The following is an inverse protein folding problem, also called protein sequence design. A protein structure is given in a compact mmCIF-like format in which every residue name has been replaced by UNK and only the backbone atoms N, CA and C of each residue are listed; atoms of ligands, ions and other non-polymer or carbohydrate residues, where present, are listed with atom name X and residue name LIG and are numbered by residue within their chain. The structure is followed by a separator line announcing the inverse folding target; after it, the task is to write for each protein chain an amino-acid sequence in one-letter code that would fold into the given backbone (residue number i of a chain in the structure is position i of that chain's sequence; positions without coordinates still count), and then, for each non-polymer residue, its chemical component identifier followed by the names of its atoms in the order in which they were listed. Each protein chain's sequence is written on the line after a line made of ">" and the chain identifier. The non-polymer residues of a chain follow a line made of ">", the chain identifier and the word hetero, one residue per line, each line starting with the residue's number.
data_IF_302476043783
#
_entry.id   IF_302476043783
#
_cell.length_a   1.000
_cell.length_b   1.000
_cell.length_c   1.000
_cell.angle_alpha   90.00
_cell.angle_beta   90.00
_cell.angle_gamma   90.00
#
_symmetry.space_group_name_H-M   'P 1'
#
loop_
_entity.id
_entity.type
_entity.pdbx_description
1 polymer ?
#
# COMPACT_ATOMS: atom_id res chain seq x y z
N UNK A 1 20.15 -11.48 -0.08
CA UNK A 1 20.08 -11.34 -1.44
C UNK A 1 20.76 -12.98 -2.74
N UNK A 2 21.86 -12.46 -2.41
CA UNK A 2 22.99 -13.32 -3.16
C UNK A 2 22.10 -14.95 -3.03
N UNK A 3 21.54 -15.57 -2.48
CA UNK A 3 21.08 -16.77 -2.05
C UNK A 3 19.96 -17.18 -2.65
N UNK A 4 19.15 -15.78 -2.58
CA UNK A 4 17.63 -15.89 -3.37
C UNK A 4 17.95 -16.00 -5.11
N UNK A 5 19.31 -14.67 -5.40
CA UNK A 5 19.43 -15.12 -7.03
C UNK A 5 19.94 -16.07 -7.28
N UNK A 6 20.91 -16.90 -6.37
CA UNK A 6 21.59 -18.02 -7.31
C UNK A 6 20.23 -19.19 -7.49
N UNK A 7 19.13 -18.93 -6.56
CA UNK A 7 18.03 -20.00 -6.67
C UNK A 7 17.11 -19.73 -7.84
N UNK A 8 16.84 -18.41 -7.93
CA UNK A 8 15.87 -17.98 -9.25
C UNK A 8 16.52 -17.08 -9.73
N UNK A 9 17.73 -17.68 -10.45
CA UNK A 9 18.46 -16.56 -11.27
C UNK A 9 17.37 -15.64 -12.58
N UNK A 10 16.26 -16.44 -12.74
CA UNK A 10 15.30 -15.42 -13.74
C UNK A 10 14.64 -14.67 -12.97
N UNK A 11 15.12 -14.32 -11.99
CA UNK A 11 14.16 -13.29 -10.89
C UNK A 11 15.02 -12.25 -10.29
N UNK A 12 16.17 -12.14 -10.84
CA UNK A 12 17.46 -11.79 -10.25
C UNK A 12 17.03 -9.51 -10.45
N UNK A 13 16.35 -9.53 -11.72
CA UNK A 13 16.31 -8.39 -12.07
C UNK A 13 14.99 -7.46 -10.54
N UNK A 14 14.06 -8.52 -10.45
CA UNK A 14 12.53 -8.02 -9.68
C UNK A 14 13.33 -8.35 -8.13
N UNK A 15 14.42 -8.90 -7.96
CA UNK A 15 14.95 -9.59 -6.80
C UNK A 15 15.78 -7.95 -6.27
N UNK A 16 16.53 -7.75 -6.81
CA UNK A 16 17.93 -6.74 -6.67
C UNK A 16 16.30 -5.05 -6.87
N UNK A 17 15.23 -4.79 -7.97
CA UNK A 17 14.71 -3.94 -8.09
C UNK A 17 14.14 -3.73 -6.47
N UNK A 18 13.33 -4.74 -5.63
CA UNK A 18 13.34 -4.79 -4.83
C UNK A 18 13.94 -4.20 -2.96
N UNK A 19 15.13 -5.05 -3.31
CA UNK A 19 16.09 -5.12 -2.21
C UNK A 19 16.76 -3.05 -2.46
N UNK A 20 16.75 -3.20 -3.69
CA UNK A 20 17.54 -1.35 -3.90
C UNK A 20 16.08 -0.34 -3.68
N UNK A 21 15.29 -0.97 -3.96
CA UNK A 21 13.85 0.33 -2.85
C UNK A 21 14.21 -0.16 -1.72
N UNK A 22 13.79 -1.25 -0.91
CA UNK A 22 14.05 -1.47 0.64
C UNK A 22 15.35 -0.79 0.84
N UNK A 23 16.53 -0.58 0.50
CA UNK A 23 17.57 0.50 0.84
C UNK A 23 17.53 2.06 0.73
N UNK A 24 16.60 2.49 -0.50
CA UNK A 24 16.55 4.01 -0.41
C UNK A 24 14.69 4.42 -0.55
N UNK A 25 14.58 3.51 1.14
CA UNK A 25 13.29 3.96 1.31
C UNK A 25 13.08 5.67 1.92
N UNK A 26 14.19 5.72 2.76
CA UNK A 26 14.52 6.39 3.58
C UNK A 26 14.68 7.62 3.04
N UNK A 27 15.54 7.66 1.45
CA UNK A 27 15.39 8.88 0.80
C UNK A 27 14.35 10.13 0.41
N UNK A 28 13.26 8.33 -0.38
CA UNK A 28 12.47 8.93 -0.61
C UNK A 28 11.36 9.85 -0.13
N UNK A 29 11.48 9.79 1.73
CA UNK A 29 10.88 10.87 2.13
C UNK A 29 11.32 11.03 3.43
N UNK A 30 11.64 12.22 3.84
CA UNK A 30 12.56 12.57 5.10
C UNK A 30 10.55 12.93 6.09
N UNK A 31 10.63 12.71 7.02
CA UNK A 31 9.75 12.34 7.93
C UNK A 31 10.54 13.43 8.72
N UNK A 32 9.13 14.79 8.94
CA UNK A 32 9.25 16.14 9.66
C UNK A 32 8.14 15.58 10.39
N UNK A 33 8.10 16.39 11.86
CA UNK A 33 7.35 16.80 12.73
C UNK A 33 6.43 17.97 12.69
N UNK A 34 4.71 17.60 11.93
CA UNK A 34 4.52 18.56 11.38
C UNK A 34 3.74 19.93 12.89
N UNK A 35 3.92 21.02 12.30
CA UNK A 35 3.06 21.65 13.26
C UNK A 35 1.97 21.88 13.82
N UNK A 36 1.81 22.48 14.77
CA UNK A 36 0.69 21.84 15.91
C UNK A 36 -0.43 23.17 15.28
N UNK A 37 -1.66 22.29 15.19
CA UNK A 37 -2.94 22.95 14.81
C UNK A 37 -2.93 24.13 15.53
N UNK A 38 -3.42 24.82 14.40
CA UNK A 38 -4.04 26.25 14.57
C UNK A 38 -5.28 26.31 14.63
N UNK A 39 -5.89 26.20 14.42
CA UNK A 39 -8.08 26.22 14.08
C UNK A 39 -8.20 25.95 13.06
N UNK A 40 -7.06 27.12 12.22
CA UNK A 40 -7.41 27.25 10.70
C UNK A 40 -7.65 26.44 9.74
N UNK A 41 -8.69 25.62 9.46
CA UNK A 41 -8.70 24.54 8.60
C UNK A 41 -7.69 24.91 7.11
N UNK A 42 -7.25 26.02 6.63
CA UNK A 42 -6.61 26.55 5.25
C UNK A 42 -5.46 25.92 5.79
N UNK A 43 -4.69 26.18 7.09
CA UNK A 43 -3.20 26.45 7.40
C UNK A 43 -3.32 24.40 8.25
N UNK A 44 -4.47 24.02 8.43
CA UNK A 44 -4.24 22.55 9.02
C UNK A 44 -4.33 21.87 7.98
N UNK A 45 -5.00 21.52 6.98
CA UNK A 45 -5.15 20.53 6.19
C UNK A 45 -3.84 20.32 5.65
N UNK A 46 -2.78 21.04 5.04
CA UNK A 46 -1.71 20.77 4.55
C UNK A 46 -0.64 20.09 5.56
N UNK A 47 -0.56 20.39 7.17
CA UNK A 47 -0.12 19.82 8.25
C UNK A 47 -0.64 18.33 8.61
N UNK A 48 -2.17 18.50 8.67
CA UNK A 48 -2.69 16.28 8.16
C UNK A 48 -2.46 16.05 7.22
N UNK A 49 -2.35 16.37 6.11
CA UNK A 49 -1.74 15.62 5.23
C UNK A 49 -0.15 15.40 5.07
N UNK A 50 0.57 16.52 5.35
CA UNK A 50 2.28 15.90 5.67
C UNK A 50 1.94 14.61 6.69
N UNK A 51 1.62 14.83 7.76
CA UNK A 51 1.03 13.68 9.07
C UNK A 51 0.71 12.42 8.03
N UNK A 52 -0.24 12.31 7.23
CA UNK A 52 -0.78 11.03 6.85
C UNK A 52 0.21 10.89 5.94
N UNK A 53 1.11 11.18 5.45
CA UNK A 53 2.28 10.99 4.06
C UNK A 53 3.10 10.63 4.90
N UNK A 54 3.72 10.97 6.14
CA UNK A 54 4.74 10.34 7.18
C UNK A 54 4.08 9.09 7.24
N UNK A 55 2.58 8.73 8.19
CA UNK A 55 2.58 7.55 8.70
C UNK A 55 1.99 6.65 7.54
N UNK A 56 2.10 6.87 6.06
CA UNK A 56 1.92 5.98 5.21
C UNK A 56 3.43 5.39 4.68
N UNK A 57 4.06 6.50 4.71
CA UNK A 57 5.93 5.96 4.61
C UNK A 57 6.18 5.46 5.30
N UNK A 58 6.26 5.09 6.74
CA UNK A 58 6.50 4.31 8.09
C UNK A 58 5.88 3.12 7.52
N UNK A 59 4.93 3.34 7.77
CA UNK A 59 4.12 1.85 7.40
C UNK A 59 4.76 1.35 6.20
N UNK A 60 4.48 1.58 5.21
CA UNK A 60 5.09 0.77 3.74
C UNK A 60 6.36 0.50 4.38
N UNK A 61 7.79 1.61 4.55
CA UNK A 61 8.53 0.97 5.28
C UNK A 61 8.72 -0.71 5.91
N UNK A 62 8.15 -0.31 6.66
CA UNK A 62 7.83 -1.55 8.11
C UNK A 62 7.48 -2.90 7.15
N UNK A 63 6.22 -2.58 6.20
CA UNK A 63 5.83 -3.87 5.42
C UNK A 63 7.28 -4.26 4.92
N UNK A 64 7.88 -3.36 3.74
CA UNK A 64 8.67 -3.97 2.75
C UNK A 64 9.63 -4.49 3.72
N UNK A 65 10.13 -4.24 4.84
CA UNK A 65 11.39 -4.89 5.77
C UNK A 65 11.14 -6.64 5.87
N UNK A 66 9.80 -6.36 6.58
CA UNK A 66 9.08 -7.85 6.29
C UNK A 66 8.91 -8.35 5.32
N UNK A 67 8.55 -7.92 4.19
CA UNK A 67 7.95 -8.24 3.04
C UNK A 67 9.73 -9.32 2.63
N UNK A 68 11.05 -8.46 2.58
CA UNK A 68 12.16 -9.05 2.13
C UNK A 68 12.58 -9.64 3.01
N UNK A 69 12.28 -9.90 4.25
CA UNK A 69 12.57 -11.17 5.25
C UNK A 69 11.25 -12.21 4.90
N UNK A 70 10.54 -12.10 4.68
CA UNK A 70 9.57 -13.32 4.13
C UNK A 70 9.84 -13.90 2.90
N UNK A 71 10.77 -12.82 2.13
CA UNK A 71 11.36 -13.62 0.93
C UNK A 71 12.25 -14.32 0.99
N UNK A 72 13.24 -13.76 1.90
CA UNK A 72 14.40 -14.65 2.07
C UNK A 72 14.54 -15.80 2.83
N UNK A 73 13.23 -15.98 3.94
CA UNK A 73 13.01 -17.02 4.56
C UNK A 73 12.06 -18.13 4.00
N UNK A 74 11.53 -18.02 2.73
CA UNK A 74 10.82 -18.40 1.82
C UNK A 74 9.75 -18.91 2.97
N UNK A 75 9.20 -17.46 3.53
CA UNK A 75 7.54 -17.47 4.80
C UNK A 75 6.82 -17.50 3.48
N UNK A 76 5.80 -18.53 3.66
CA UNK A 76 4.10 -17.97 2.51
C UNK A 76 3.65 -16.81 3.27
N UNK A 77 3.71 -16.49 4.35
CA UNK A 77 2.94 -15.21 5.01
C UNK A 77 3.45 -13.87 4.25
N UNK A 78 5.25 -14.18 3.57
CA UNK A 78 4.72 -13.05 2.69
C UNK A 78 3.79 -12.33 1.71
N UNK A 79 3.06 -13.30 1.27
CA UNK A 79 1.98 -13.19 0.56
C UNK A 79 0.88 -11.87 1.47
N UNK A 80 0.30 -12.42 2.31
CA UNK A 80 -0.36 -11.00 3.33
C UNK A 80 0.51 -9.98 3.59
N UNK A 81 2.34 -10.01 3.84
CA UNK A 81 2.46 -8.74 4.28
C UNK A 81 2.61 -7.71 2.01
N UNK A 82 2.57 -8.47 1.34
CA UNK A 82 2.27 -7.88 -0.07
C UNK A 82 1.20 -7.40 -0.25
N UNK A 83 0.09 -7.83 0.12
CA UNK A 83 -1.37 -7.70 0.09
C UNK A 83 -1.44 -6.33 1.11
N UNK A 84 -1.05 -6.49 2.25
CA UNK A 84 -0.23 -5.24 3.12
C UNK A 84 -0.25 -4.04 2.48
N UNK A 85 0.70 -4.21 1.80
CA UNK A 85 1.43 -3.55 0.92
C UNK A 85 0.61 -2.74 0.18
N UNK A 86 0.12 -3.63 -1.17
CA UNK A 86 -0.56 -2.82 -1.79
C UNK A 86 -2.02 -2.24 -1.49
N UNK A 87 -2.53 -2.23 -0.11
CA UNK A 87 -3.30 -1.86 0.65
C UNK A 87 -3.15 0.05 0.98
N UNK A 88 -1.67 -0.27 1.75
CA UNK A 88 -1.04 1.11 1.81
C UNK A 88 -0.75 2.01 0.71
N UNK A 89 -0.15 1.40 -0.44
CA UNK A 89 -0.80 2.11 -1.87
C UNK A 89 -1.43 2.22 -1.83
N UNK A 90 -2.42 1.92 -2.37
CA UNK A 90 -3.79 2.56 -2.84
C UNK A 90 -4.11 3.24 -1.73
N UNK A 91 -4.22 3.30 -0.66
CA UNK A 91 -4.65 4.05 0.45
C UNK A 91 -3.71 5.45 -0.13
N UNK A 92 -2.38 5.68 -0.29
CA UNK A 92 -1.76 7.15 -0.65
C UNK A 92 -2.41 7.25 -1.39
N UNK A 93 -2.99 6.62 -2.86
CA UNK A 93 -3.53 7.50 -3.86
C UNK A 93 -4.74 7.68 -4.02
N UNK A 94 -5.99 7.00 -3.01
CA UNK A 94 -6.96 7.32 -2.79
C UNK A 94 -7.11 8.57 -1.95
N UNK A 95 -6.75 8.81 -1.09
CA UNK A 95 -6.69 10.06 -0.07
C UNK A 95 -5.91 11.15 -0.50
N UNK A 96 -5.03 11.33 -1.60
CA UNK A 96 -4.47 12.03 -2.29
C UNK A 96 -5.25 12.66 -3.17
N UNK A 97 -5.79 11.98 -4.05
CA UNK A 97 -6.71 12.86 -5.54
C UNK A 97 -7.81 13.34 -4.24
N UNK A 98 -8.47 12.55 -3.33
CA UNK A 98 -9.30 12.81 -2.64
C UNK A 98 -9.20 14.61 -1.85
N UNK A 99 -8.02 14.34 -1.04
CA UNK A 99 -7.84 15.83 -0.91
C UNK A 99 -7.26 17.02 -1.70
N UNK A 100 -6.81 16.33 -2.93
CA UNK A 100 -6.48 17.61 -3.82
C UNK A 100 -7.56 17.99 -4.14
N UNK A 101 -8.96 17.14 -4.42
CA UNK A 101 -9.95 17.65 -5.45
C UNK A 101 -10.39 18.58 -4.74
N UNK A 102 -10.51 18.52 -3.30
CA UNK A 102 -11.38 19.11 -2.18
C UNK A 102 -10.49 20.51 -2.22
N UNK A 103 -9.38 20.20 -1.86
CA UNK A 103 -8.74 21.90 -1.70
C UNK A 103 -8.69 22.36 -2.84
N UNK A 104 -8.61 21.99 -4.01
CA UNK A 104 -8.86 22.74 -5.71
C UNK A 104 -10.38 23.45 -5.74
N UNK A 105 -11.02 22.55 -5.02
CA UNK A 105 -12.44 23.75 -5.33
C UNK A 105 -12.72 24.54 -3.52
N UNK A 106 -11.70 25.03 -3.21
CA UNK A 106 -11.77 25.76 -2.12
C UNK A 106 -12.87 24.66 -0.72
N UNK A 107 -12.89 24.09 -0.95
CA UNK A 107 -13.42 22.87 0.15
C UNK A 107 -12.70 22.26 1.25
N UNK A 108 -12.08 22.88 2.19
CA UNK A 108 -10.76 22.82 3.22
C UNK A 108 -11.61 21.87 4.36
N UNK A 109 -13.00 22.74 5.09
CA UNK A 109 -13.39 21.41 5.87
C UNK A 109 -13.83 19.73 4.67
N UNK A 110 -14.24 19.46 3.57
CA UNK A 110 -14.40 18.33 3.58
C UNK A 110 -12.90 17.63 3.33
N UNK A 111 -11.94 18.29 2.98
CA UNK A 111 -10.63 18.12 2.95
C UNK A 111 -9.66 17.64 4.13
N UNK A 112 -10.35 18.10 5.29
CA UNK A 112 -10.26 18.09 6.20
C UNK A 112 -10.52 16.45 7.15
N UNK A 113 -12.31 16.11 6.09
CA UNK A 113 -12.89 14.73 6.83
C UNK A 113 -12.33 13.94 6.74
N UNK A 114 -11.88 13.89 5.05
CA UNK A 114 -10.79 13.38 4.43
C UNK A 114 -9.91 12.33 4.99
N UNK A 115 -8.77 13.49 5.15
CA UNK A 115 -7.93 13.12 6.15
C UNK A 115 -8.38 12.26 7.63
N UNK A 116 -9.28 12.69 8.10
CA UNK A 116 -9.12 12.27 9.48
C UNK A 116 -9.97 10.80 9.36
N UNK A 117 -10.91 10.71 7.81
CA UNK A 117 -11.13 9.04 8.02
C UNK A 117 -9.92 8.25 7.53
N UNK A 118 -9.03 8.83 6.72
CA UNK A 118 -7.75 8.00 5.95
C UNK A 118 -6.81 7.61 7.55
N UNK A 119 -6.76 8.45 8.44
CA UNK A 119 -6.19 8.43 9.67
C UNK A 119 -6.56 7.00 10.94
N UNK A 120 -8.31 7.32 11.02
CA UNK A 120 -8.60 6.15 11.43
C UNK A 120 -8.87 4.56 10.74
N UNK A 121 -8.09 3.84 10.86
CA UNK A 121 -7.93 2.61 10.30
C UNK A 121 -9.48 1.88 10.96
N UNK A 122 -9.96 0.76 10.13
CA UNK A 122 -11.00 -0.57 10.77
C UNK A 122 -10.83 -1.26 11.68
N UNK A 123 -9.24 -0.92 12.76
CA UNK A 123 -9.25 -1.84 14.15
C UNK A 123 -8.84 -0.79 15.29
N UNK A 124 -9.84 -0.32 15.95
CA UNK A 124 -9.78 0.12 16.76
C UNK A 124 -9.07 -0.37 17.99
N UNK A 125 -7.65 -0.74 18.33
CA UNK A 125 -7.25 -1.68 18.88
C UNK A 125 -6.37 -1.14 19.46
N UNK A 126 -5.95 0.64 20.00
CA UNK A 126 -5.10 1.31 21.01
C UNK A 126 -6.52 1.60 22.27
N UNK A 127 -6.25 0.89 24.03
CA UNK A 127 -7.04 1.23 24.72
C UNK A 127 -6.96 2.61 25.26
N UNK A 128 -6.29 3.86 24.81
CA UNK A 128 -6.28 4.77 25.03
C UNK A 128 -7.69 5.87 24.22
N UNK A 129 -8.01 5.06 23.01
CA UNK A 129 -8.94 6.05 22.37
C UNK A 129 -10.12 4.86 21.93
N UNK A 130 -10.05 4.03 22.27
CA UNK A 130 -11.42 3.03 22.18
C UNK A 130 -12.45 2.99 23.33
N UNK A 131 -12.59 3.74 23.80
CA UNK A 131 -13.35 4.15 25.19
C UNK A 131 -14.54 5.47 24.17
N UNK A 132 -14.09 6.19 23.34
CA UNK A 132 -15.21 6.93 23.24
C UNK A 132 -15.74 6.44 22.06
N UNK A 133 -17.48 7.06 22.60
CA UNK A 133 -18.21 6.51 21.36
C UNK A 133 -18.16 7.40 20.10
N UNK A 134 -17.41 8.73 20.46
CA UNK A 134 -17.03 9.09 18.59
C UNK A 134 -16.29 7.82 18.21
N UNK A 135 -14.93 7.85 18.54
CA UNK A 135 -13.70 6.66 18.14
C UNK A 135 -15.11 5.26 17.30
N UNK A 136 -15.79 4.60 17.56
CA UNK A 136 -16.49 3.50 17.57
C UNK A 136 -17.38 4.46 16.39
N UNK A 137 -18.40 5.63 16.83
CA UNK A 137 -19.00 5.87 15.47
C UNK A 137 -18.23 6.23 14.56
N UNK A 138 -16.89 7.17 14.84
CA UNK A 138 -16.09 6.89 13.31
C UNK A 138 -15.35 6.10 12.78
N UNK A 139 -14.89 5.15 13.41
CA UNK A 139 -14.70 3.47 12.73
C UNK A 139 -15.54 2.92 12.08
N UNK A 140 -17.06 3.15 12.30
CA UNK A 140 -18.29 3.02 11.19
C UNK A 140 -18.33 3.58 9.98
N UNK A 141 -17.13 5.01 9.65
CA UNK A 141 -17.41 6.03 8.69
C UNK A 141 -15.74 5.80 8.06
N UNK A 142 -15.11 4.98 8.78
CA UNK A 142 -13.64 4.68 7.81
C UNK A 142 -14.09 4.34 6.50
N UNK A 143 -13.06 4.15 5.50
CA UNK A 143 -12.91 3.90 3.79
C UNK A 143 -13.25 2.14 4.31
N UNK A 144 -13.63 1.43 3.00
CA UNK A 144 -13.48 -0.05 3.16
C UNK A 144 -12.24 -0.22 2.39
N UNK A 145 -11.00 -1.11 2.33
CA UNK A 145 -9.98 -1.55 1.85
C UNK A 145 -10.75 -1.47 0.19
N UNK A 146 -11.72 -1.84 -0.15
CA UNK A 146 -12.14 -2.12 -1.44
C UNK A 146 -12.44 -0.39 -1.98
N UNK A 147 -12.91 0.72 -1.07
CA UNK A 147 -12.87 1.52 -1.66
C UNK A 147 -11.21 2.52 -2.22
N UNK A 148 -10.61 1.65 -1.59
CA UNK A 148 -9.07 1.96 -1.56
C UNK A 148 -9.06 1.51 -2.77
N UNK A 149 -9.10 0.51 -3.09
CA UNK A 149 -8.22 -0.76 -4.16
C UNK A 149 -9.05 -0.18 -5.46
N UNK A 150 -10.29 -0.15 -5.33
CA UNK A 150 -11.44 0.07 -6.80
C UNK A 150 -10.82 1.40 -7.38
N UNK A 151 -10.80 2.84 -6.77
CA UNK A 151 -10.00 3.80 -6.99
C UNK A 151 -8.71 3.74 -7.59
N UNK A 152 -8.11 2.96 -7.02
CA UNK A 152 -6.57 3.35 -7.09
C UNK A 152 -6.43 2.54 -8.27
N UNK A 153 -7.47 1.35 -8.64
CA UNK A 153 -7.76 0.76 -9.80
C UNK A 153 -7.81 1.65 -10.81
N UNK A 154 -9.04 2.58 -10.92
CA UNK A 154 -9.41 3.52 -11.64
C UNK A 154 -8.19 4.44 -12.36
N UNK A 155 -7.75 5.18 -10.86
CA UNK A 155 -6.72 6.23 -11.31
C UNK A 155 -5.40 5.59 -11.80
N UNK A 156 -4.84 4.51 -11.22
CA UNK A 156 -3.59 3.94 -11.99
C UNK A 156 -3.61 3.52 -13.39
N UNK A 157 -5.27 3.16 -13.82
CA UNK A 157 -5.48 2.45 -14.83
C UNK A 157 -5.76 3.91 -16.18
N UNK A 158 -6.24 4.81 -15.83
CA UNK A 158 -6.29 6.18 -16.45
C UNK A 158 -4.93 6.68 -16.60
N UNK A 159 -4.36 6.99 -15.92
CA UNK A 159 -2.77 7.07 -15.45
C UNK A 159 -1.88 6.72 -16.64
N UNK A 160 -2.16 4.80 -16.76
CA UNK A 160 -1.18 3.92 -17.60
C UNK A 160 -1.85 4.48 -19.10
N UNK A 161 -2.85 4.54 -19.47
CA UNK A 161 -3.55 4.39 -20.55
C UNK A 161 -3.08 5.95 -21.10
N UNK A 162 -2.74 7.26 -20.18
CA UNK A 162 -2.21 8.24 -20.75
C UNK A 162 -0.69 7.80 -21.37
N UNK A 163 0.04 7.27 -20.64
CA UNK A 163 1.66 6.80 -21.25
C UNK A 163 1.49 6.01 -21.93
N UNK A 164 0.63 5.19 -22.24
CA UNK A 164 1.19 3.83 -23.16
C UNK A 164 0.16 3.17 -23.92
N UNK A 165 -1.36 3.89 -24.08
CA UNK A 165 -2.51 3.59 -24.54
C UNK A 165 -2.87 2.73 -24.41
N UNK A 166 -4.03 1.81 -25.06
CA UNK A 166 -5.28 1.42 -24.74
C UNK A 166 -4.80 -0.04 -24.27
N UNK A 167 -3.80 -0.34 -25.08
CA UNK A 167 -3.93 -1.88 -24.96
C UNK A 167 -2.95 -2.33 -23.41
N UNK A 168 -2.33 -1.61 -23.17
CA UNK A 168 -1.47 -1.45 -21.90
C UNK A 168 -2.20 -1.29 -20.85
N UNK A 169 -3.23 -0.79 -20.82
CA UNK A 169 -4.34 0.33 -19.84
C UNK A 169 -5.43 -1.41 -19.63
N UNK A 170 -4.56 -2.51 -19.09
CA UNK A 170 -5.29 -3.65 -18.49
C UNK A 170 -6.26 -2.84 -17.39
N UNK A 171 -7.53 -2.76 -17.76
CA UNK A 171 -8.65 -3.07 -16.94
C UNK A 171 -8.49 -3.65 -15.72
N UNK A 172 -8.46 -3.23 -14.59
CA UNK A 172 -8.29 -4.32 -13.29
C UNK A 172 -6.88 -4.22 -12.85
N UNK A 173 -5.99 -4.24 -13.64
CA UNK A 173 -4.58 -4.48 -12.87
C UNK A 173 -4.65 -4.14 -11.32
N UNK A 174 -5.09 -3.61 -10.70
CA UNK A 174 -4.78 -3.23 -9.26
C UNK A 174 -5.88 -4.19 -8.59
N UNK A 175 -6.66 -3.98 -9.14
CA UNK A 175 -7.73 -4.99 -8.56
C UNK A 175 -7.87 -6.92 -8.77
N UNK A 176 -7.28 -6.77 -9.73
CA UNK A 176 -6.79 -8.24 -9.93
C UNK A 176 -5.60 -8.93 -9.01
N UNK A 177 -4.48 -7.95 -8.84
CA UNK A 177 -3.98 -8.36 -8.01
C UNK A 177 -3.95 -8.27 -6.70
N UNK A 178 -4.88 -7.58 -6.10
CA UNK A 178 -5.51 -7.47 -4.28
C UNK A 178 -5.94 -9.00 -4.76
N UNK A 179 -7.10 -9.33 -5.34
CA UNK A 179 -8.13 -10.48 -5.46
C UNK A 179 -6.95 -11.95 -5.17
N UNK A 180 -6.17 -11.82 -6.09
CA UNK A 180 -5.19 -12.54 -5.90
C UNK A 180 -4.28 -13.01 -4.99
N UNK A 181 -3.96 -11.60 -4.35
CA UNK A 181 -3.45 -12.02 -2.99
C UNK A 181 -4.14 -12.42 -1.79
N UNK A 182 -5.67 -12.19 -1.96
CA UNK A 182 -6.70 -12.35 -0.80
C UNK A 182 -6.99 -13.96 -0.93
N UNK A 183 -7.00 -14.23 -2.20
CA UNK A 183 -7.10 -15.78 -2.49
C UNK A 183 -6.01 -16.51 -1.60
N UNK A 184 -4.64 -16.16 -2.35
CA UNK A 184 -3.09 -16.87 -1.89
C UNK A 184 -2.97 -16.73 0.18
N UNK A 185 -4.12 -15.83 0.53
CA UNK A 185 -3.47 -15.51 2.08
C UNK A 185 -5.03 -15.88 2.64
N UNK A 186 -5.63 -16.56 1.80
CA UNK A 186 -6.95 -17.62 2.53
C UNK A 186 -6.51 -18.57 3.64
N UNK A 187 -6.89 -18.52 4.29
CA UNK A 187 -7.14 -19.51 5.04
C UNK A 187 -6.96 -21.19 4.83
N UNK A 188 -7.58 -21.60 3.88
CA UNK A 188 -7.65 -22.90 3.16
C UNK A 188 -6.41 -22.50 2.03
N UNK A 189 -6.59 -21.63 1.78
CA UNK A 189 -5.12 -21.86 0.53
C UNK A 189 -3.93 -21.98 0.97
N UNK A 190 -3.50 -21.26 2.20
CA UNK A 190 -2.34 -21.18 2.98
C UNK A 190 -2.22 -23.07 3.25
N UNK A 191 -3.50 -23.18 3.94
CA UNK A 191 -3.33 -25.15 4.71
C UNK A 191 -3.20 -25.86 3.66
N UNK A 192 -3.78 -25.64 2.03
CA UNK A 192 -3.31 -26.35 0.91
C UNK A 192 -1.94 -26.50 0.84
N UNK A 193 -1.32 -25.39 0.40
CA UNK A 193 0.29 -24.77 0.09
C UNK A 193 0.84 -25.49 0.94
N UNK A 194 0.53 -25.95 2.28
CA UNK A 194 1.36 -25.85 3.42
C UNK A 194 1.44 -27.46 3.97
N UNK A 195 0.35 -28.14 3.78
CA UNK A 195 -0.06 -29.47 3.98
C UNK A 195 -0.75 -30.69 3.23
N UNK A 196 -1.06 -30.11 1.98
CA UNK A 196 -1.95 -30.59 0.47
C UNK A 196 -1.06 -30.24 -0.67
N UNK A 197 -0.81 -31.49 -1.20
CA UNK A 197 -0.79 -31.54 -2.57
C UNK A 197 -1.38 -32.10 -3.59
N UNK A 198 -1.65 -31.37 -4.85
CA UNK A 198 -2.30 -32.83 -5.70
C UNK A 198 -1.37 -33.66 -6.44
N UNK A 199 -1.22 -35.10 -6.30
CA UNK A 199 -0.25 -35.80 -7.15
C UNK A 199 -1.12 -36.72 -7.77
N UNK A 200 -1.66 -36.95 -8.90
CA UNK A 200 -1.84 -38.21 -9.76
C UNK A 200 -3.69 -37.80 -9.52
N UNK A 201 -4.12 -36.68 -9.80
CA UNK A 201 -5.29 -36.48 -9.47
C UNK A 201 -5.91 -36.84 -7.24
N UNK A 202 -4.97 -37.15 -6.80
CA UNK A 202 -5.20 -37.32 -5.47
C UNK A 202 -4.47 -36.36 -4.49
N UNK A 203 -5.37 -36.12 -3.59
CA UNK A 203 -4.67 -35.39 -2.15
C UNK A 203 -3.76 -36.08 -1.51
N UNK A 204 -2.35 -35.62 -1.35
CA UNK A 204 -1.35 -36.09 -0.65
C UNK A 204 -1.02 -35.24 0.28
N UNK A 205 -1.14 -35.64 1.83
CA UNK A 205 -0.35 -35.13 2.79
C UNK A 205 0.78 -34.77 2.65
N UNK A 206 1.43 -33.28 2.15
CA UNK A 206 2.77 -32.97 2.16
C UNK A 206 3.17 -33.03 3.79
N UNK A 207 4.39 -33.52 4.19
CA UNK A 207 4.85 -33.06 5.58
C UNK A 207 5.25 -31.48 5.35
N UNK A 208 4.88 -30.44 6.33
CA UNK A 208 5.47 -29.11 5.87
C UNK A 208 6.14 -28.44 5.51
N UNK A 209 6.44 -28.53 4.31
CA UNK A 209 7.14 -27.81 3.68
C UNK A 209 6.65 -26.21 3.96
N UNK A 210 7.52 -25.59 4.53
CA UNK A 210 7.06 -24.16 5.26
C UNK A 210 7.72 -23.15 4.29
N UNK A 211 8.05 -23.57 2.81
CA UNK A 211 8.73 -22.74 1.70
C UNK A 211 8.01 -22.27 0.65
N UNK A 212 8.18 -20.96 -0.13
CA UNK A 212 7.41 -20.87 -0.85
C UNK A 212 7.98 -21.74 -2.26
N UNK A 213 7.04 -21.99 -2.93
CA UNK A 213 7.58 -22.98 -4.51
C UNK A 213 8.23 -21.76 -5.50
N UNK A 214 8.32 -22.19 -6.59
CA UNK A 214 8.93 -21.33 -7.25
C UNK A 214 8.34 -20.39 -8.02
N UNK A 215 7.00 -20.60 -8.20
CA UNK A 215 5.58 -20.29 -8.84
C UNK A 215 5.24 -19.12 -8.13
N UNK A 216 4.72 -19.50 -6.29
CA UNK A 216 4.22 -18.70 -5.52
C UNK A 216 5.72 -17.36 -5.68
N UNK A 217 6.95 -17.48 -5.14
CA UNK A 217 7.84 -16.71 -5.56
C UNK A 217 7.61 -15.50 -6.60
N UNK A 218 7.80 -16.52 -7.98
CA UNK A 218 7.26 -15.53 -8.99
C UNK A 218 6.30 -14.37 -8.90
N UNK A 219 4.80 -15.24 -8.79
CA UNK A 219 3.90 -14.14 -8.29
C UNK A 219 4.07 -13.28 -7.78
N UNK A 220 4.55 -13.80 -6.37
CA UNK A 220 4.97 -12.37 -5.49
C UNK A 220 5.72 -11.36 -5.68
N UNK A 221 7.02 -11.96 -6.71
CA UNK A 221 8.10 -11.03 -6.97
C UNK A 221 7.32 -9.49 -8.51
N UNK A 222 7.00 -10.60 -9.32
CA UNK A 222 6.11 -9.84 -10.03
C UNK A 222 4.94 -8.83 -10.17
N UNK A 223 4.34 -9.70 -9.00
CA UNK A 223 3.03 -8.51 -7.86
C UNK A 223 3.99 -7.06 -7.79
N UNK A 224 4.87 -7.38 -6.66
CA UNK A 224 4.79 -6.49 -5.87
C UNK A 224 5.69 -5.27 -6.58
N UNK A 225 6.81 -5.82 -7.57
CA UNK A 225 8.30 -4.54 -7.83
C UNK A 225 7.21 -3.69 -8.58
N UNK A 226 6.26 -4.18 -9.68
CA UNK A 226 5.52 -2.78 -10.29
C UNK A 226 4.66 -1.56 -8.78
N UNK A 227 4.01 -2.37 -8.29
CA UNK A 227 3.55 -1.68 -7.15
C UNK A 227 4.55 -0.63 -6.27
N UNK A 228 5.70 -1.02 -6.12
CA UNK A 228 6.82 -0.37 -5.72
C UNK A 228 7.08 0.76 -6.47
N UNK A 229 7.31 1.05 -7.85
CA UNK A 229 7.24 2.10 -9.10
C UNK A 229 5.59 2.69 -8.68
N UNK A 230 4.99 2.45 -8.74
CA UNK A 230 3.78 3.26 -8.51
C UNK A 230 3.72 4.46 -7.20
N UNK A 231 4.13 3.75 -6.01
CA UNK A 231 4.47 3.78 -5.39
C UNK A 231 4.92 5.19 -5.29
N UNK A 232 6.29 5.44 -5.76
CA UNK A 232 7.45 6.39 -5.39
C UNK A 232 6.66 7.42 -6.92
N UNK A 233 6.09 6.98 -7.81
CA UNK A 233 5.29 8.12 -8.65
C UNK A 233 4.51 9.01 -7.61
N UNK A 234 3.20 7.99 -7.12
CA UNK A 234 2.59 9.28 -6.07
C UNK A 234 2.99 9.48 -5.09
N UNK A 235 4.04 8.93 -4.54
CA UNK A 235 4.66 9.67 -3.23
C UNK A 235 5.42 11.25 -3.61
N UNK A 236 5.65 10.87 -4.41
CA UNK A 236 6.30 12.36 -5.76
C UNK A 236 5.11 13.54 -5.80
N UNK A 237 3.91 12.67 -6.42
CA UNK A 237 3.06 13.79 -6.65
C UNK A 237 2.58 14.50 -5.42
N UNK A 238 2.43 13.70 -4.55
CA UNK A 238 1.73 13.77 -3.04
C UNK A 238 2.61 14.76 -2.02
N UNK A 239 3.56 14.75 -2.17
CA UNK A 239 4.45 15.62 -2.06
C UNK A 239 4.70 17.15 -2.50
N UNK A 240 4.86 16.88 -4.07
CA UNK A 240 5.00 18.24 -4.64
C UNK A 240 3.46 19.08 -4.31
N UNK A 241 2.51 18.47 -4.62
CA UNK A 241 1.23 18.80 -3.81
C UNK A 241 1.10 19.66 -2.20
N UNK A 242 1.87 18.79 -1.58
CA UNK A 242 1.84 19.04 -0.02
C UNK A 242 2.53 20.64 -0.35
N UNK A 243 3.33 20.26 -0.80
CA UNK A 243 4.25 22.02 -1.02
C UNK A 243 3.69 22.72 -1.65
N UNK A 244 2.90 22.74 -2.20
CA UNK A 244 1.69 23.86 -3.45
C UNK A 244 0.83 24.47 -2.37
N UNK A 245 0.63 23.78 -1.50
CA UNK A 245 -0.52 23.93 -0.50
C UNK A 245 -0.20 24.90 0.61
N UNK A 246 1.20 24.69 0.92
CA UNK A 246 1.99 25.35 2.18
C UNK A 246 2.26 26.65 1.77
N UNK A 247 2.92 26.91 0.30
CA UNK A 247 3.22 27.59 -0.57
C UNK A 247 2.21 29.31 -0.91
N UNK A 248 1.15 28.49 -0.40
CA UNK A 248 0.16 29.32 -1.18
C UNK A 248 -0.60 30.24 0.38
N UNK A 249 -0.09 29.48 1.40
CA UNK A 249 -0.42 30.10 2.46
C UNK A 249 0.09 31.89 2.97
N UNK A 250 1.47 31.46 3.04
CA UNK A 250 3.11 32.77 2.84
C UNK A 250 2.62 33.37 1.37
N UNK A 251 1.45 33.60 0.84
CA UNK A 251 1.21 34.65 -0.25
C UNK A 251 0.10 35.83 0.03
N UNK A 252 -0.63 35.35 1.34
CA UNK A 252 -1.89 35.60 2.25
C UNK A 252 -2.02 36.16 3.28
#
# INVERSE_FOLDING_TARGET
>A
MDTLITKYPEFEKQIRDIFSFQGSLNAFRKISIPNKPTGNKRSDVPIQFSHFLNVIHIRLQSQINYLVQGLQNQNPEAFSTARNCLETIAALIFVYYKVKERVESDEYDQAQRVLYKASFGSRTEHPKFATSKEVTDMAKRAYNVLDYIDKANELVSKDLKKRFGEEEARQNYFRSHYDLLCELTHPNYLALSMYWGVEDDKFKYNLPKNTLTKENFGLLIHTISPFLAIYVLYLKRAQEFEKKMSQQEDRK
#
